data_IF_587102418808
#
_entry.id   IF_587102418808
#
_cell.length_a   1.000
_cell.length_b   1.000
_cell.length_c   1.000
_cell.angle_alpha   90.00
_cell.angle_beta   90.00
_cell.angle_gamma   90.00
#
_symmetry.space_group_name_H-M   'P 1'
#
loop_
_entity.id
_entity.type
_entity.pdbx_description
1 polymer ?
#
# COMPACT_ATOMS: atom_id res chain seq x y z
N UNK A 1 -11.59 -12.89 3.79
CA UNK A 1 -10.80 -11.89 4.50
C UNK A 1 -9.91 -10.95 3.17
N UNK A 2 -9.24 -11.33 1.83
CA UNK A 2 -9.29 -10.47 0.74
C UNK A 2 -10.57 -9.22 0.62
N UNK A 3 -11.19 -10.04 0.19
CA UNK A 3 -12.96 -9.11 0.36
C UNK A 3 -13.23 -8.34 1.22
N UNK A 4 -12.99 -8.59 2.15
CA UNK A 4 -13.27 -8.04 3.83
C UNK A 4 -12.31 -6.84 3.63
N UNK A 5 -11.01 -7.12 3.49
CA UNK A 5 -9.91 -5.71 3.42
C UNK A 5 -10.40 -5.09 2.35
N UNK A 6 -10.89 -5.78 0.90
CA UNK A 6 -10.95 -4.45 -0.12
C UNK A 6 -12.44 -3.40 0.35
N UNK A 7 -13.19 -4.01 0.81
CA UNK A 7 -14.20 -3.33 1.65
C UNK A 7 -13.89 -2.46 2.46
N UNK A 8 -12.84 -2.68 3.66
CA UNK A 8 -12.49 -1.84 4.47
C UNK A 8 -11.48 -0.32 3.72
N UNK A 9 -10.77 -0.93 2.68
CA UNK A 9 -10.07 0.12 1.88
C UNK A 9 -11.42 1.27 1.28
N UNK A 10 -12.10 0.82 1.15
CA UNK A 10 -13.73 1.41 0.65
C UNK A 10 -14.40 2.51 2.14
N UNK A 11 -14.12 1.61 3.38
CA UNK A 11 -14.18 2.83 4.55
C UNK A 11 -13.41 3.33 4.87
N UNK A 12 -12.26 2.95 4.29
CA UNK A 12 -10.84 3.87 4.84
C UNK A 12 -10.89 5.39 3.80
N UNK A 13 -11.32 4.93 2.74
CA UNK A 13 -11.57 6.35 1.60
C UNK A 13 -12.90 7.05 2.36
N UNK A 14 -14.45 6.57 2.25
CA UNK A 14 -15.58 7.11 2.70
C UNK A 14 -14.90 8.21 4.19
N UNK A 15 -14.27 7.19 5.11
CA UNK A 15 -13.61 8.15 6.38
C UNK A 15 -12.81 9.47 6.32
N UNK A 16 -12.05 9.53 5.32
CA UNK A 16 -11.19 10.41 4.56
C UNK A 16 -11.60 11.41 3.86
N UNK A 17 -12.94 10.89 3.26
CA UNK A 17 -13.89 11.97 2.51
C UNK A 17 -14.70 12.61 3.61
N UNK A 18 -15.21 11.84 4.87
CA UNK A 18 -15.94 12.73 5.82
C UNK A 18 -14.97 13.84 7.04
N UNK A 19 -13.80 13.63 6.72
CA UNK A 19 -12.83 14.13 7.75
C UNK A 19 -12.01 15.37 6.54
N UNK A 20 -11.71 15.16 5.70
CA UNK A 20 -10.93 16.52 4.74
C UNK A 20 -11.47 16.13 3.16
N UNK A 21 -12.60 16.13 3.23
CA UNK A 21 -13.32 16.27 1.90
C UNK A 21 -12.15 16.05 0.34
N UNK A 22 -11.02 14.92 0.70
CA UNK A 22 -10.49 14.71 -0.81
C UNK A 22 -10.86 14.70 -2.10
N UNK A 23 -10.22 14.59 -2.96
CA UNK A 23 -10.69 14.57 -4.50
C UNK A 23 -11.26 13.21 -4.56
N UNK A 24 -11.60 12.93 -6.03
CA UNK A 24 -12.65 12.33 -6.44
C UNK A 24 -11.04 10.58 -7.14
N UNK A 25 -10.21 11.23 -7.72
CA UNK A 25 -9.25 10.24 -7.80
C UNK A 25 -8.24 9.17 -6.72
N UNK A 26 -8.86 10.09 -5.35
CA UNK A 26 -8.50 9.50 -4.04
C UNK A 26 -9.33 7.89 -3.89
N UNK A 27 -10.25 7.43 -4.43
CA UNK A 27 -10.57 6.31 -5.00
C UNK A 27 -10.05 5.36 -5.75
N UNK A 28 -9.40 5.89 -6.79
CA UNK A 28 -8.60 5.06 -7.71
C UNK A 28 -7.36 5.02 -7.05
N UNK A 29 -6.69 5.79 -6.22
CA UNK A 29 -5.62 6.05 -5.82
C UNK A 29 -5.07 4.40 -4.26
N UNK A 30 -6.82 4.52 -3.51
CA UNK A 30 -6.97 3.85 -2.81
C UNK A 30 -6.77 1.82 -3.39
N UNK A 31 -7.37 1.88 -4.44
CA UNK A 31 -7.20 0.61 -5.28
C UNK A 31 -5.76 0.32 -5.58
N UNK A 32 -5.02 1.73 -6.07
CA UNK A 32 -3.77 1.37 -6.67
C UNK A 32 -2.14 1.14 -5.67
N UNK A 33 -2.55 2.33 -4.32
CA UNK A 33 -1.58 1.79 -3.70
C UNK A 33 -2.03 0.52 -2.70
N UNK A 34 -3.63 -0.21 -2.70
CA UNK A 34 -3.48 -1.44 -2.07
C UNK A 34 -2.96 -2.43 -3.49
N UNK A 35 -2.74 -2.37 -4.32
CA UNK A 35 -2.45 -3.61 -5.41
C UNK A 35 -1.18 -3.18 -5.73
N UNK A 36 -0.39 -2.31 -5.45
CA UNK A 36 1.15 -1.86 -5.92
C UNK A 36 1.64 -2.82 -4.31
N UNK A 37 0.80 -2.40 -3.20
CA UNK A 37 1.45 -2.76 -1.39
C UNK A 37 1.54 -4.11 -1.66
N UNK A 38 0.57 -4.93 -2.14
CA UNK A 38 -0.40 -6.11 -2.84
C UNK A 38 1.52 -7.39 -3.11
N UNK A 39 1.45 -6.21 -4.62
CA UNK A 39 2.86 -6.67 -5.34
C UNK A 39 3.79 -6.76 -4.78
N UNK A 40 4.08 -5.43 -4.38
CA UNK A 40 5.72 -5.65 -3.04
C UNK A 40 5.70 -6.90 -1.84
N UNK A 41 4.25 -7.37 -1.65
CA UNK A 41 4.40 -8.27 -0.88
C UNK A 41 4.16 -9.63 -1.43
N UNK A 42 4.06 -9.99 -2.47
CA UNK A 42 3.69 -10.69 -2.93
C UNK A 42 4.98 -11.29 -4.03
N UNK A 43 5.39 -10.03 -4.48
CA UNK A 43 7.30 -10.46 -4.93
C UNK A 43 8.13 -10.64 -3.97
N UNK A 44 7.96 -10.55 -2.30
CA UNK A 44 8.77 -10.63 -1.25
C UNK A 44 8.81 -11.74 -0.51
N UNK A 45 7.45 -12.27 -0.82
CA UNK A 45 7.35 -13.82 -0.67
C UNK A 45 8.69 -14.75 -0.13
N UNK A 46 9.29 -14.91 -1.54
CA UNK A 46 10.62 -15.75 -1.14
C UNK A 46 11.59 -14.99 -0.26
N UNK A 47 11.88 -13.96 0.55
CA UNK A 47 11.85 -13.85 1.67
C UNK A 47 12.14 -14.73 2.96
N UNK A 48 10.64 -14.88 2.84
CA UNK A 48 10.16 -15.72 3.84
C UNK A 48 10.06 -17.06 3.79
N UNK A 49 10.97 -17.76 2.98
CA UNK A 49 10.50 -19.03 2.45
C UNK A 49 9.38 -19.23 1.89
N UNK A 50 8.88 -18.93 1.24
CA UNK A 50 7.25 -19.23 0.45
C UNK A 50 7.19 -18.25 -1.04
N UNK A 51 6.65 -19.22 -1.83
CA UNK A 51 6.11 -18.34 -2.94
C UNK A 51 4.68 -17.60 -3.49
N UNK A 52 4.59 -16.44 -4.06
CA UNK A 52 3.47 -16.99 -4.90
C UNK A 52 3.02 -17.43 -5.94
N UNK A 53 1.75 -17.62 -6.25
CA UNK A 53 1.51 -18.11 -7.68
C UNK A 53 1.25 -17.47 -8.40
N UNK A 54 2.02 -17.33 -9.86
CA UNK A 54 1.47 -16.66 -10.95
C UNK A 54 0.57 -15.75 -10.92
N UNK A 55 -0.77 -16.65 -11.08
CA UNK A 55 -1.84 -15.48 -11.07
C UNK A 55 -2.25 -14.51 -10.11
N UNK A 56 -1.91 -14.81 -8.92
CA UNK A 56 -1.88 -14.09 -7.96
C UNK A 56 -1.46 -12.34 -8.15
N UNK A 57 0.31 -13.01 -8.72
CA UNK A 57 0.74 -11.70 -9.34
C UNK A 57 0.03 -11.30 -10.61
N UNK A 58 0.10 -11.43 -11.74
CA UNK A 58 -1.32 -11.27 -12.72
C UNK A 58 -2.51 -10.44 -12.95
N UNK A 59 -3.10 -11.62 -11.87
CA UNK A 59 -4.25 -10.48 -11.02
C UNK A 59 -3.95 -9.07 -10.50
N UNK A 60 -2.98 -8.89 -9.73
CA UNK A 60 -2.74 -7.43 -8.90
C UNK A 60 -2.07 -6.81 -9.99
N UNK A 61 -1.57 -7.10 -10.83
CA UNK A 61 -0.70 -6.40 -11.57
C UNK A 61 -1.94 -5.80 -12.51
N UNK A 62 -2.81 -6.80 -13.23
CA UNK A 62 -3.69 -5.83 -13.72
C UNK A 62 -4.95 -5.57 -13.11
N UNK A 63 -5.00 -5.72 -11.94
CA UNK A 63 -5.77 -4.38 -11.17
C UNK A 63 -4.74 -3.01 -10.77
N UNK A 64 -3.67 -2.82 -10.34
CA UNK A 64 -3.09 -2.00 -10.57
C UNK A 64 -2.37 -1.29 -12.08
N UNK A 65 -2.35 -1.54 -12.62
CA UNK A 65 -2.10 -1.02 -13.84
C UNK A 65 -3.64 -0.60 -14.57
N UNK A 66 -5.12 -0.96 -14.30
CA UNK A 66 -6.11 -0.51 -14.54
C UNK A 66 -6.79 0.83 -13.40
N UNK A 67 -5.90 0.66 -12.47
CA UNK A 67 -6.05 1.45 -11.42
C UNK A 67 -5.52 2.97 -11.64
N UNK A 68 -4.16 2.39 -12.13
CA UNK A 68 -2.94 3.72 -12.63
C UNK A 68 -4.19 4.41 -13.79
N UNK A 69 -4.37 3.91 -14.81
CA UNK A 69 -4.92 4.13 -15.96
C UNK A 69 -6.62 5.45 -15.58
N UNK A 70 -7.60 4.30 -14.61
CA UNK A 70 -8.31 5.19 -14.10
C UNK A 70 -8.13 6.45 -13.07
N UNK A 71 -7.21 6.16 -12.15
CA UNK A 71 -6.63 7.45 -11.43
C UNK A 71 -6.24 8.62 -12.27
N UNK A 72 -5.55 8.32 -13.50
CA UNK A 72 -5.08 9.41 -14.27
C UNK A 72 -5.97 9.96 -14.95
N UNK A 73 -6.81 8.89 -15.12
CA UNK A 73 -8.12 9.62 -15.97
C UNK A 73 -9.18 10.78 -14.97
N UNK A 74 -9.45 10.35 -14.03
CA UNK A 74 -9.39 11.25 -13.05
C UNK A 74 -9.20 12.50 -12.36
N UNK A 75 -7.26 12.27 -12.38
CA UNK A 75 -6.58 13.11 -11.91
C UNK A 75 -6.95 14.52 -13.15
N UNK A 76 -7.03 13.76 -14.60
CA UNK A 76 -7.00 14.93 -16.16
C UNK A 76 -8.07 15.67 -15.95
N UNK A 77 -9.70 15.02 -15.79
CA UNK A 77 -10.99 15.91 -15.37
C UNK A 77 -11.06 16.78 -13.99
N UNK A 78 -10.24 16.65 -12.81
CA UNK A 78 -10.29 17.32 -11.90
C UNK A 78 -9.41 18.83 -12.13
N UNK A 79 -8.08 18.23 -12.85
CA UNK A 79 -7.76 19.20 -13.20
C UNK A 79 -8.03 20.35 -14.65
N UNK A 80 -8.99 19.60 -15.15
CA UNK A 80 -9.53 20.86 -16.31
C UNK A 80 -10.67 21.04 -15.73
N UNK A 81 -11.33 20.38 -15.07
CA UNK A 81 -12.22 21.14 -14.79
C UNK A 81 -13.63 20.35 -15.05
N UNK A 82 -13.51 19.67 -16.30
CA UNK A 82 -14.13 18.55 -17.48
C UNK A 82 -15.29 18.05 -16.20
N UNK A 83 -16.53 17.38 -17.11
CA UNK A 83 -17.38 15.96 -16.31
C UNK A 83 -16.25 14.42 -16.94
N UNK A 84 -16.17 13.71 -16.18
CA UNK A 84 -15.58 12.74 -16.37
C UNK A 84 -15.90 12.21 -17.93
N UNK A 85 -16.92 11.80 -18.59
CA UNK A 85 -17.25 11.94 -20.00
C UNK A 85 -16.23 12.73 -20.75
N UNK A 86 -16.44 13.92 -20.52
CA UNK A 86 -16.10 14.74 -21.97
C UNK A 86 -14.88 14.95 -22.08
N UNK A 87 -13.83 14.37 -21.09
CA UNK A 87 -11.93 14.38 -20.98
C UNK A 87 -11.99 13.60 -22.33
N UNK A 88 -11.42 14.22 -23.32
CA UNK A 88 -10.59 14.05 -24.81
C UNK A 88 -9.78 13.36 -24.69
N UNK A 89 -9.49 12.07 -25.32
CA UNK A 89 -8.35 11.31 -25.63
C UNK A 89 -7.14 12.02 -25.69
N UNK A 90 -7.15 13.32 -26.49
CA UNK A 90 -6.11 13.94 -26.79
C UNK A 90 -5.08 14.54 -24.82
N UNK A 91 -6.72 15.35 -24.67
CA UNK A 91 -6.06 15.91 -23.21
C UNK A 91 -5.46 14.68 -22.20
N UNK A 92 -5.79 13.11 -22.27
CA UNK A 92 -5.96 12.52 -21.29
C UNK A 92 -4.38 12.21 -21.45
N UNK A 93 -3.77 11.96 -22.62
CA UNK A 93 -2.77 11.82 -23.46
C UNK A 93 -1.40 12.48 -23.17
N UNK A 94 -2.02 14.19 -22.93
CA UNK A 94 -1.24 15.32 -22.42
C UNK A 94 -1.17 15.27 -21.18
N UNK A 95 -2.36 14.64 -20.53
CA UNK A 95 -1.75 14.23 -19.24
C UNK A 95 -1.09 13.18 -18.56
N UNK A 96 -0.85 12.47 -19.36
CA UNK A 96 0.14 11.32 -19.06
C UNK A 96 1.26 11.42 -19.51
N UNK A 97 1.68 12.14 -20.09
CA UNK A 97 3.19 12.73 -20.53
C UNK A 97 3.38 13.81 -19.70
N UNK A 98 2.80 14.05 -18.58
CA UNK A 98 3.34 15.00 -17.29
C UNK A 98 2.68 14.43 -16.61
N UNK A 99 2.42 13.23 -16.38
CA UNK A 99 2.01 12.27 -14.95
C UNK A 99 2.90 11.16 -14.74
N UNK A 100 3.73 11.36 -14.26
CA UNK A 100 4.92 10.30 -14.06
C UNK A 100 5.04 9.59 -13.03
N UNK A 101 3.68 9.22 -12.05
CA UNK A 101 3.28 8.62 -10.61
C UNK A 101 2.31 7.43 -11.68
N UNK A 102 1.24 7.89 -12.60
CA UNK A 102 0.39 6.93 -13.71
C UNK A 102 0.85 6.39 -14.89
N UNK A 103 2.51 7.15 -15.06
CA UNK A 103 2.93 6.43 -16.20
C UNK A 103 3.66 5.08 -15.64
N UNK A 104 4.54 5.30 -14.64
CA UNK A 104 5.02 4.79 -13.91
C UNK A 104 4.59 3.06 -13.31
N UNK A 105 3.00 3.67 -12.68
CA UNK A 105 2.17 2.72 -12.63
C UNK A 105 1.70 1.88 -13.81
N UNK A 106 1.51 2.10 -14.91
CA UNK A 106 1.07 1.41 -16.17
C UNK A 106 2.01 0.51 -16.75
N UNK A 107 3.13 1.38 -16.43
CA UNK A 107 4.70 0.57 -17.03
C UNK A 107 5.05 -0.53 -16.34
N UNK A 108 5.11 -0.22 -14.87
CA UNK A 108 5.36 -1.15 -13.60
C UNK A 108 4.37 -2.70 -13.72
N UNK A 109 2.77 -2.34 -14.19
CA UNK A 109 1.62 -3.22 -14.44
C UNK A 109 2.09 -4.33 -15.37
N UNK A 110 2.71 -3.53 -16.36
CA UNK A 110 2.73 -3.61 -18.23
C UNK A 110 4.53 -4.92 -17.36
N UNK A 111 5.24 -4.42 -16.77
CA UNK A 111 6.55 -5.54 -16.69
C UNK A 111 6.38 -6.36 -15.80
N UNK A 112 5.76 -6.39 -15.05
CA UNK A 112 5.01 -7.55 -13.80
C UNK A 112 3.94 -8.21 -14.45
N UNK A 113 3.31 -7.77 -15.80
CA UNK A 113 2.75 -8.77 -16.69
C UNK A 113 3.52 -9.70 -17.79
N UNK A 114 4.91 -8.81 -18.12
CA UNK A 114 6.24 -9.31 -18.77
C UNK A 114 6.57 -10.67 -18.20
N UNK A 115 6.88 -10.11 -16.77
CA UNK A 115 7.46 -11.42 -16.14
C UNK A 115 6.54 -12.53 -15.82
N UNK A 116 5.57 -12.26 -15.31
CA UNK A 116 4.35 -13.52 -15.54
C UNK A 116 4.20 -14.46 -16.70
N UNK A 117 4.71 -13.91 -17.84
CA UNK A 117 4.65 -14.64 -19.35
C UNK A 117 6.24 -15.45 -19.09
N UNK A 118 7.02 -14.89 -18.73
CA UNK A 118 8.68 -14.92 -18.61
C UNK A 118 8.20 -16.08 -17.58
N UNK A 119 7.68 -16.01 -16.92
CA UNK A 119 7.26 -17.14 -15.58
C UNK A 119 6.73 -18.52 -16.32
N UNK A 120 5.87 -18.63 -17.56
CA UNK A 120 5.17 -19.49 -17.87
C UNK A 120 6.62 -20.43 -18.50
N UNK A 121 7.63 -19.44 -19.03
CA UNK A 121 8.63 -20.36 -19.89
C UNK A 121 9.74 -20.82 -19.20
N UNK A 122 10.14 -19.83 -17.81
CA UNK A 122 11.67 -20.07 -17.19
C UNK A 122 11.42 -19.72 -15.22
N UNK A 123 12.44 -19.63 -14.79
CA UNK A 123 12.03 -18.99 -13.76
C UNK A 123 12.71 -18.06 -12.94
N UNK A 124 11.97 -17.04 -13.59
CA UNK A 124 12.65 -15.32 -13.30
C UNK A 124 12.63 -14.99 -11.75
N UNK A 125 13.40 -14.32 -11.07
CA UNK A 125 13.56 -14.06 -9.94
C UNK A 125 12.11 -13.51 -9.31
N UNK A 126 11.53 -13.66 -8.70
CA UNK A 126 10.05 -13.32 -8.15
C UNK A 126 10.38 -11.46 -7.53
N UNK A 127 11.47 -11.77 -6.47
CA UNK A 127 12.13 -10.35 -6.24
C UNK A 127 11.64 -9.21 -7.41
N UNK A 128 12.08 -9.06 -8.28
CA UNK A 128 11.76 -8.56 -9.90
C UNK A 128 10.49 -7.72 -9.33
N UNK A 129 9.38 -8.76 -9.36
CA UNK A 129 8.23 -7.99 -8.67
C UNK A 129 7.95 -7.09 -7.93
N UNK A 130 8.83 -7.36 -6.87
CA UNK A 130 8.77 -6.28 -5.62
C UNK A 130 9.52 -5.47 -6.17
N UNK A 131 10.99 -5.33 -6.66
CA UNK A 131 11.70 -4.06 -7.19
C UNK A 131 10.67 -3.16 -7.64
N UNK A 132 9.59 -3.78 -8.83
CA UNK A 132 9.09 -2.92 -10.00
C UNK A 132 7.91 -2.61 -9.34
N UNK A 133 7.00 -3.36 -7.95
CA UNK A 133 6.39 -2.98 -7.55
C UNK A 133 6.82 -1.42 -6.40
N UNK A 134 8.02 -1.36 -5.68
CA UNK A 134 8.58 -0.59 -5.26
C UNK A 134 9.11 0.64 -6.06
N UNK A 135 9.39 0.66 -7.29
CA UNK A 135 9.49 1.96 -7.94
C UNK A 135 8.45 3.07 -7.93
N UNK A 136 6.70 1.83 -8.27
CA UNK A 136 5.89 2.45 -8.50
C UNK A 136 5.29 3.32 -7.29
N UNK A 137 5.51 2.50 -5.96
CA UNK A 137 5.42 3.37 -4.68
C UNK A 137 6.03 4.06 -4.50
N UNK A 138 7.23 4.33 -4.53
CA UNK A 138 8.11 5.84 -4.55
C UNK A 138 7.69 6.73 -5.56
N UNK A 139 7.54 6.60 -7.00
CA UNK A 139 7.03 7.29 -7.80
C UNK A 139 5.68 8.54 -7.13
N UNK A 140 4.22 7.27 -6.58
CA UNK A 140 4.09 8.44 -6.12
C UNK A 140 4.19 8.74 -4.85
N UNK A 141 5.01 8.61 -4.47
CA UNK A 141 5.24 8.96 -2.46
C UNK A 141 6.41 10.51 -2.47
N UNK A 142 7.65 10.34 -3.97
CA UNK A 142 8.35 11.72 -4.16
C UNK A 142 7.96 12.37 -4.93
N UNK A 143 6.86 12.07 -5.50
CA UNK A 143 6.50 13.15 -6.84
C UNK A 143 5.75 14.52 -6.20
N UNK A 144 6.64 15.59 -6.72
CA UNK A 144 5.89 17.11 -6.06
C UNK A 144 6.83 17.57 -5.07
N UNK A 145 7.53 16.72 -4.26
CA UNK A 145 8.51 16.76 -2.98
C UNK A 145 9.75 17.20 -2.89
N UNK A 146 10.47 16.66 -4.14
CA UNK A 146 11.89 17.12 -5.07
C UNK A 146 12.53 18.03 -5.46
N UNK A 147 11.52 19.00 -5.10
CA UNK A 147 12.03 20.96 -5.54
C UNK A 147 12.42 21.55 -4.95
N UNK A 148 11.86 21.01 -2.92
CA UNK A 148 12.01 21.64 -2.17
C UNK A 148 12.92 21.54 -0.82
N UNK A 149 13.33 20.59 -1.05
CA UNK A 149 14.50 19.55 -0.39
C UNK A 149 14.73 18.37 -0.84
N UNK A 150 15.89 17.83 -0.57
CA UNK A 150 16.69 17.32 -1.30
C UNK A 150 16.04 15.48 -0.31
N UNK A 151 15.76 15.65 1.11
CA UNK A 151 15.78 14.96 2.02
C UNK A 151 14.43 14.27 2.28
N UNK A 152 13.33 15.63 2.36
CA UNK A 152 11.87 15.07 2.06
C UNK A 152 11.58 13.91 1.39
N UNK A 153 11.59 13.78 0.05
CA UNK A 153 11.55 12.51 -1.06
C UNK A 153 12.22 11.42 -0.22
N UNK A 154 13.22 11.46 0.20
CA UNK A 154 13.30 10.13 1.07
C UNK A 154 12.93 9.74 2.92
N UNK A 155 12.63 9.98 2.83
CA UNK A 155 11.76 10.00 4.39
C UNK A 155 10.26 9.57 3.51
N UNK A 156 9.79 10.08 2.89
CA UNK A 156 8.44 9.91 2.35
C UNK A 156 8.35 8.54 1.98
N UNK A 157 9.63 8.31 0.82
CA UNK A 157 9.86 7.19 0.20
C UNK A 157 9.66 6.20 0.94
N UNK A 158 10.59 6.26 2.28
CA UNK A 158 10.91 5.22 2.99
C UNK A 158 9.79 4.55 4.06
N UNK A 159 9.19 5.72 4.67
CA UNK A 159 7.80 5.29 5.52
C UNK A 159 6.49 4.58 4.13
N UNK A 160 6.76 4.99 2.78
CA UNK A 160 5.73 3.92 2.58
C UNK A 160 6.07 2.92 1.53
N UNK A 161 7.35 3.14 1.36
CA UNK A 161 8.17 1.18 1.02
C UNK A 161 7.79 0.60 2.43
N UNK A 162 7.67 0.90 3.77
CA UNK A 162 7.69 -0.18 4.61
C UNK A 162 6.42 -0.35 5.12
N UNK A 163 5.40 0.77 4.61
CA UNK A 163 3.62 0.39 4.81
C UNK A 163 3.38 -0.24 3.62
N UNK A 164 3.68 -0.46 2.35
CA UNK A 164 3.47 -1.19 1.54
C UNK A 164 3.94 -2.55 1.90
N UNK A 165 5.04 -2.88 2.35
CA UNK A 165 5.97 -4.18 2.39
C UNK A 165 5.18 -4.87 3.58
N UNK A 166 4.91 -3.73 4.70
CA UNK A 166 4.10 -4.67 5.99
C UNK A 166 2.55 -4.90 5.53
N UNK A 167 1.23 -3.94 4.59
CA UNK A 167 0.49 -4.11 4.28
C UNK A 167 0.34 -5.37 3.47
N UNK A 168 1.21 -5.21 1.94
CA UNK A 168 1.10 -5.70 1.08
C UNK A 168 1.62 -7.68 1.82
N UNK A 169 2.53 -7.84 2.35
CA UNK A 169 3.21 -8.57 3.14
C UNK A 169 2.10 -9.90 3.47
N UNK A 170 1.41 -8.66 4.37
CA UNK A 170 0.45 -9.61 5.67
C UNK A 170 -1.04 -9.90 4.21
N UNK A 171 -1.34 -9.15 3.45
CA UNK A 171 -1.67 -9.65 1.91
C UNK A 171 -1.56 -10.26 1.52
N UNK A 172 -0.14 -10.94 0.96
CA UNK A 172 0.39 -12.06 0.59
C UNK A 172 0.02 -13.57 1.02
N UNK A 173 0.50 -12.88 2.39
CA UNK A 173 0.62 -14.33 3.35
C UNK A 173 -0.91 -14.74 3.63
N UNK A 174 -2.01 -13.86 4.06
CA UNK A 174 -3.58 -14.26 3.80
C UNK A 174 -3.66 -14.73 2.31
N UNK A 175 -3.39 -14.61 1.63
CA UNK A 175 -3.91 -14.93 -0.16
C UNK A 175 -3.44 -15.61 -0.33
N UNK A 176 -2.41 -16.41 -0.22
CA UNK A 176 -1.53 -17.52 -0.62
C UNK A 176 -1.07 -18.59 0.37
N UNK A 177 -0.50 -18.07 1.24
CA UNK A 177 0.12 -19.44 2.64
C UNK A 177 -1.29 -19.95 2.57
N UNK A 178 -1.06 -21.92 2.59
CA UNK A 178 -1.70 -22.63 2.94
C UNK A 178 -0.85 -23.63 3.83
N UNK A 179 -1.87 -24.44 4.87
CA UNK A 179 -1.44 -25.18 5.77
C UNK A 179 -0.55 -24.51 6.72
N UNK A 180 -0.55 -25.77 7.67
CA UNK A 180 0.15 -25.07 9.00
C UNK A 180 1.43 -24.90 8.93
N UNK A 181 2.23 -25.91 7.76
CA UNK A 181 3.93 -25.95 7.56
C UNK A 181 3.95 -24.96 7.06
N UNK A 182 3.47 -24.28 5.85
CA UNK A 182 3.84 -22.23 5.42
C UNK A 182 3.49 -21.79 6.28
N UNK A 183 2.61 -21.67 7.27
CA UNK A 183 2.26 -20.41 8.44
C UNK A 183 3.61 -20.67 9.35
N UNK A 184 4.31 -21.87 9.66
CA UNK A 184 5.04 -22.28 10.53
C UNK A 184 6.41 -21.82 10.39
N UNK A 185 6.99 -21.74 8.62
CA UNK A 185 7.93 -21.04 7.46
C UNK A 185 7.88 -19.92 7.45
N UNK A 186 6.93 -19.07 7.33
CA UNK A 186 6.94 -17.99 6.51
C UNK A 186 6.91 -16.91 8.31
N UNK A 187 5.54 -16.80 8.89
CA UNK A 187 5.42 -16.36 10.05
C UNK A 187 6.55 -15.83 10.78
N UNK A 188 7.19 -16.40 11.31
CA UNK A 188 8.53 -15.96 12.11
C UNK A 188 9.51 -15.42 11.52
N UNK A 189 9.55 -15.46 9.93
CA UNK A 189 10.79 -14.66 8.94
C UNK A 189 9.80 -12.99 8.64
N UNK A 190 8.76 -13.02 8.71
CA UNK A 190 7.92 -11.90 8.99
C UNK A 190 8.01 -11.05 9.92
N UNK A 191 7.67 -11.64 11.00
CA UNK A 191 7.52 -11.06 12.50
C UNK A 191 9.27 -10.46 12.50
N UNK A 192 10.28 -11.06 12.36
CA UNK A 192 11.45 -10.25 12.15
C UNK A 192 12.02 -9.34 11.80
N UNK A 193 11.47 -9.56 10.41
CA UNK A 193 11.83 -7.72 9.36
C UNK A 193 10.56 -7.25 9.42
N UNK A 194 9.37 -7.43 10.30
CA UNK A 194 7.98 -6.80 10.45
C UNK A 194 8.81 -5.53 11.62
N UNK A 195 10.05 -5.83 12.64
CA UNK A 195 10.21 -5.14 13.52
C UNK A 195 10.87 -3.60 13.16
N UNK A 196 12.10 -3.83 11.98
CA UNK A 196 13.12 -2.58 11.42
C UNK A 196 11.81 -2.33 10.76
N UNK A 197 11.12 -2.68 9.76
CA UNK A 197 9.82 -1.72 9.20
C UNK A 197 9.14 -0.93 9.42
N UNK A 198 8.36 -1.10 10.75
CA UNK A 198 7.75 -0.48 11.52
C UNK A 198 8.17 0.61 12.33
N UNK A 199 9.42 0.51 12.87
CA UNK A 199 10.24 1.12 14.02
C UNK A 199 10.85 2.50 12.23
N UNK A 200 11.13 1.70 11.50
CA UNK A 200 11.42 2.92 10.44
C UNK A 200 10.04 3.49 9.77
N UNK A 201 9.34 3.00 9.82
CA UNK A 201 7.87 3.62 9.15
C UNK A 201 7.33 4.89 10.26
N UNK A 202 7.69 4.33 11.31
CA UNK A 202 7.04 5.07 12.64
C UNK A 202 7.82 6.58 12.70
N UNK A 203 9.04 6.39 12.77
CA UNK A 203 9.92 7.06 12.54
C UNK A 203 10.05 8.50 11.42
N UNK A 204 9.86 7.70 10.35
CA UNK A 204 9.37 8.66 9.07
C UNK A 204 8.17 9.17 9.06
N UNK A 205 7.49 8.71 9.68
CA UNK A 205 5.91 8.87 9.59
C UNK A 205 5.87 10.39 10.37
N UNK A 206 6.43 10.10 11.85
CA UNK A 206 6.50 11.43 12.54
C UNK A 206 7.29 12.65 11.84
N UNK A 207 8.20 12.34 11.04
CA UNK A 207 9.05 13.43 11.16
C UNK A 207 8.01 14.30 9.52
N UNK A 208 7.48 13.60 8.87
CA UNK A 208 6.91 14.02 7.73
C UNK A 208 5.78 14.58 8.08
N UNK A 209 4.77 14.16 9.85
CA UNK A 209 3.62 14.78 10.12
C UNK A 209 4.64 16.30 10.24
N UNK A 210 5.63 16.40 11.62
CA UNK A 210 6.07 17.35 11.95
C UNK A 210 6.65 18.64 10.48
N UNK A 211 6.95 17.90 9.86
CA UNK A 211 7.28 18.98 9.02
C UNK A 211 6.50 19.56 8.24
N UNK A 212 5.04 18.47 7.35
CA UNK A 212 4.28 18.81 7.29
C UNK A 212 2.91 20.24 7.20
N UNK A 213 2.80 19.67 9.01
CA UNK A 213 1.63 20.40 9.25
C UNK A 213 2.33 20.77 10.90
N UNK A 214 3.41 21.05 11.36
CA UNK A 214 3.88 21.45 12.70
C UNK A 214 3.19 20.62 13.69
N UNK A 215 3.62 21.12 15.16
CA UNK A 215 2.91 21.32 16.11
C UNK A 215 1.95 21.86 16.65
N UNK A 216 0.44 21.77 16.76
CA UNK A 216 -0.58 23.09 17.27
C UNK A 216 -1.75 22.34 16.75
N UNK A 217 -2.84 23.95 16.67
CA UNK A 217 -3.81 23.38 16.71
C UNK A 217 -4.51 22.78 15.33
N UNK A 218 -3.43 23.14 13.98
CA UNK A 218 -3.92 22.63 12.94
C UNK A 218 -3.96 21.37 12.73
N UNK A 219 -3.71 20.24 13.86
CA UNK A 219 -3.60 18.81 13.99
C UNK A 219 -4.93 18.36 14.05
N UNK A 220 -5.81 19.34 15.00
CA UNK A 220 -7.84 19.10 14.92
C UNK A 220 -8.54 19.92 14.22
N UNK A 221 -7.75 21.04 14.14
CA UNK A 221 -8.64 21.83 13.14
C UNK A 221 -8.84 22.05 11.85
N UNK A 222 -7.98 21.44 11.50
CA UNK A 222 -7.77 21.18 9.59
C UNK A 222 -8.39 19.55 9.46
N UNK A 223 -8.81 19.40 7.90
CA UNK A 223 -8.88 18.21 7.23
C UNK A 223 -7.94 17.26 7.22
N UNK A 224 -6.60 17.93 7.04
CA UNK A 224 -5.09 16.86 6.59
C UNK A 224 -5.00 16.72 8.02
N UNK A 225 -4.90 17.60 9.26
CA UNK A 225 -4.72 16.99 10.22
C UNK A 225 -5.29 15.62 11.18
N UNK A 226 -6.99 15.54 10.85
CA UNK A 226 -7.31 14.92 11.87
C UNK A 226 -7.31 13.70 10.99
N UNK A 227 -7.25 13.58 9.76
CA UNK A 227 -7.03 12.31 9.01
C UNK A 227 -5.09 11.88 9.24
N UNK A 228 -4.23 12.61 9.46
CA UNK A 228 -2.81 11.98 9.99
C UNK A 228 -3.66 11.55 11.54
N UNK A 229 -4.32 12.53 12.77
CA UNK A 229 -4.24 11.97 13.92
C UNK A 229 -5.46 10.49 13.90
N UNK A 230 -6.23 10.49 12.76
CA UNK A 230 -6.29 8.81 12.56
C UNK A 230 -5.94 7.86 12.20
N UNK A 231 -4.90 7.81 11.93
CA UNK A 231 -3.64 7.22 10.87
C UNK A 231 -2.62 6.62 12.31
N UNK A 232 -2.43 8.32 13.26
CA UNK A 232 -1.67 7.75 14.19
C UNK A 232 -2.39 6.83 15.28
N UNK A 233 -3.69 7.04 15.29
CA UNK A 233 -4.50 5.82 16.91
C UNK A 233 -4.10 4.80 15.99
N UNK A 234 -4.67 4.35 14.86
CA UNK A 234 -4.37 3.20 14.15
C UNK A 234 -3.15 2.48 13.86
N UNK A 235 -2.19 3.36 14.36
CA UNK A 235 -1.01 2.65 13.91
C UNK A 235 -0.11 2.03 15.48
N UNK A 236 -0.79 2.95 16.83
CA UNK A 236 -0.84 2.90 17.42
C UNK A 236 -1.23 1.99 18.22
N UNK A 237 -2.90 1.25 17.35
CA UNK A 237 -3.76 0.13 17.66
C UNK A 237 -2.71 -1.52 17.21
N UNK A 238 -1.87 -0.85 15.56
CA UNK A 238 -1.54 -2.00 14.82
C UNK A 238 -0.04 -2.14 15.47
N UNK A 239 0.42 -1.40 16.29
CA UNK A 239 1.70 -1.83 16.79
C UNK A 239 1.36 -2.72 18.44
N UNK A 240 0.16 -2.68 18.96
CA UNK A 240 -0.37 -2.74 20.04
C UNK A 240 -1.05 -4.72 19.88
N UNK A 241 -1.63 -4.86 18.85
CA UNK A 241 -1.98 -5.92 17.70
C UNK A 241 -0.86 -6.36 17.72
N UNK A 242 0.44 -6.23 17.07
CA UNK A 242 1.36 -6.78 16.51
C UNK A 242 2.48 -7.29 17.63
N UNK A 243 2.56 -6.48 18.56
CA UNK A 243 3.44 -7.05 19.62
C UNK A 243 2.82 -7.93 20.45
N UNK A 244 1.23 -8.09 20.71
CA UNK A 244 0.90 -8.30 21.32
C UNK A 244 0.70 -10.33 20.28
N UNK A 245 0.41 -10.26 19.01
CA UNK A 245 0.48 -11.25 18.07
C UNK A 245 1.60 -12.11 18.25
N UNK A 246 3.28 -10.85 18.47
CA UNK A 246 4.21 -11.92 18.17
C UNK A 246 5.09 -12.38 19.50
N UNK A 247 4.36 -12.20 20.67
CA UNK A 247 4.63 -12.90 22.28
C UNK A 247 3.68 -13.94 22.26
N UNK A 248 2.60 -14.22 21.26
CA UNK A 248 1.40 -15.37 21.97
C UNK A 248 1.58 -15.80 20.99
N UNK A 249 1.29 -15.48 19.91
CA UNK A 249 0.99 -16.43 17.99
C UNK A 249 2.14 -16.98 17.47
N UNK A 250 3.41 -16.16 17.21
CA UNK A 250 4.75 -16.61 16.74
C UNK A 250 5.07 -17.75 17.23
N UNK A 251 5.34 -17.55 18.57
CA UNK A 251 6.01 -19.09 19.59
C UNK A 251 5.39 -20.25 19.21
N UNK A 252 3.33 -20.16 19.21
CA UNK A 252 3.00 -21.04 19.15
C UNK A 252 2.96 -21.80 17.35
N UNK A 253 2.66 -20.96 16.41
CA UNK A 253 3.05 -21.15 15.21
C UNK A 253 4.22 -22.02 14.65
N UNK A 254 5.60 -21.77 15.16
CA UNK A 254 6.41 -22.07 15.46
C UNK A 254 6.96 -23.73 15.66
N UNK A 255 5.62 -23.87 16.59
CA UNK A 255 5.64 -25.18 17.02
C UNK A 255 4.49 -25.95 16.51
N UNK A 256 4.05 -25.51 15.25
CA UNK A 256 2.78 -25.95 14.86
C UNK A 256 1.97 -26.20 15.13
N UNK A 257 1.30 -25.47 16.48
CA UNK A 257 0.44 -25.47 17.05
C UNK A 257 -0.91 -24.10 17.34
N UNK A 258 -0.32 -23.96 15.70
CA UNK A 258 -1.93 -22.98 14.93
C UNK A 258 -2.58 -23.60 13.84
N UNK A 259 -3.77 -23.61 13.93
CA UNK A 259 -4.23 -23.62 12.56
C UNK A 259 -3.83 -22.84 11.67
N UNK A 260 -4.28 -23.45 10.45
CA UNK A 260 -4.17 -22.64 8.94
C UNK A 260 -5.36 -21.49 9.16
N UNK A 261 -6.37 -21.94 9.94
CA UNK A 261 -8.03 -20.63 9.92
C UNK A 261 -7.47 -19.70 10.87
N UNK A 262 -6.43 -20.14 12.25
CA UNK A 262 -6.29 -19.09 12.74
C UNK A 262 -5.63 -18.54 12.43
N UNK A 263 -4.26 -18.92 11.94
CA UNK A 263 -3.31 -18.03 11.04
C UNK A 263 -3.79 -16.96 10.27
N UNK A 264 -4.90 -17.28 9.39
CA UNK A 264 -5.69 -16.48 8.50
C UNK A 264 -6.47 -15.06 9.15
N UNK A 265 -7.26 -15.84 9.99
CA UNK A 265 -7.92 -14.52 11.04
C UNK A 265 -7.02 -13.86 11.54
N UNK A 266 -6.05 -14.27 12.54
CA UNK A 266 -4.82 -13.45 13.12
C UNK A 266 -4.46 -12.57 11.73
N UNK A 267 -3.76 -12.68 10.67
CA UNK A 267 -3.35 -12.03 9.89
C UNK A 267 -4.78 -11.38 9.05
N UNK A 268 -5.64 -11.28 9.48
CA UNK A 268 -6.79 -10.70 8.06
C UNK A 268 -7.45 -9.56 9.32
N UNK A 269 -7.29 -9.91 10.48
CA UNK A 269 -7.23 -8.72 11.07
C UNK A 269 -6.94 -7.94 11.34
N UNK A 270 -5.25 -7.92 11.41
CA UNK A 270 -4.48 -7.08 11.29
C UNK A 270 -4.35 -6.64 10.11
N UNK A 271 -4.80 -6.65 9.05
CA UNK A 271 -5.02 -6.77 7.34
C UNK A 271 -6.07 -5.70 7.21
N UNK A 272 -7.47 -6.16 7.83
CA UNK A 272 -8.26 -5.09 7.94
C UNK A 272 -8.44 -3.77 8.56
N UNK A 273 -7.65 -3.67 9.76
CA UNK A 273 -6.83 -2.36 9.61
C UNK A 273 -6.11 -1.77 8.97
N UNK A 274 -5.04 -2.36 8.36
CA UNK A 274 -4.04 -1.53 7.73
C UNK A 274 -5.03 -1.31 6.42
N UNK A 275 -5.91 -2.20 5.82
CA UNK A 275 -7.23 -1.85 4.53
C UNK A 275 -7.20 -0.27 4.91
N UNK A 276 -7.93 0.13 6.51
CA UNK A 276 -8.46 1.22 6.49
C UNK A 276 -7.47 2.12 6.66
N UNK A 277 -6.10 2.12 7.11
CA UNK A 277 -4.88 2.76 6.65
C UNK A 277 -4.59 3.47 5.39
N UNK A 278 -4.82 2.61 4.39
CA UNK A 278 -4.18 2.74 2.88
C UNK A 278 -5.72 3.31 2.36
N UNK A 279 -6.59 3.26 2.94
CA UNK A 279 -7.73 3.95 2.44
C UNK A 279 -7.55 5.71 2.27
N UNK A 280 -7.58 5.91 4.06
CA UNK A 280 -7.34 7.24 4.38
C UNK A 280 -5.97 7.42 4.17
N UNK A 281 -4.90 7.23 3.50
CA UNK A 281 -3.56 7.40 3.12
C UNK A 281 -3.90 7.80 1.80
N UNK A 282 -4.55 7.05 0.83
CA UNK A 282 -5.00 7.87 -0.63
C UNK A 282 -5.96 9.34 -0.75
N UNK A 283 -7.16 9.27 0.70
CA UNK A 283 -7.39 10.64 0.69
C UNK A 283 -6.29 11.68 1.39
N UNK A 284 -5.60 11.47 1.93
CA UNK A 284 -4.60 12.07 2.79
C UNK A 284 -3.85 13.06 1.55
N UNK A 285 -3.70 12.26 0.43
CA UNK A 285 -2.99 12.13 -0.60
C UNK A 285 -3.19 13.30 -1.57
N UNK A 286 -4.73 13.30 -1.35
CA UNK A 286 -5.14 14.25 -2.16
C UNK A 286 -5.71 15.47 -1.53
N UNK A 287 -5.76 15.72 -0.33
CA UNK A 287 -6.43 16.36 0.57
C UNK A 287 -5.07 17.75 0.52
N UNK A 288 -5.73 19.17 0.56
CA UNK A 288 -5.12 20.00 0.28
C UNK A 288 -3.94 20.14 2.00
N UNK A 289 -2.96 20.23 1.78
CA UNK A 289 -2.41 20.62 3.37
C UNK A 289 -2.37 22.09 3.70
N UNK A 290 -3.17 22.54 4.57
CA UNK A 290 -3.33 23.71 4.76
C UNK A 290 -2.94 25.21 4.19
#
# INVERSE_FOLDING_TARGET
MLAAAAVLVVVGVVAGQILATPEMSSWAGAVNLSAVSLLVGLGALPLLGVTATVPWIAATAGVWGAASLVGGWLQVAERTGESLFDVGLGAFAAGVETGLPGLVGVLGALAVLGWCFAATRADPPMLLVAVIAALGVLAVSVTGHGTESAWIPVVLGVHALCAAWWAGTIGALVGTVRGRRGWARALPEFSRRALPAVVALTVTGVVAAVVQIGVGPQLWDTGYGRVLLAKSVLLVVLIGVAAWQRRSWVPRAQRHGVTERESIVRAGGELLILAVVLGLAAGLATTAAV
#
